data_IF_293993769814
#
_entry.id   IF_293993769814
#
_cell.length_a   1.000
_cell.length_b   1.000
_cell.length_c   1.000
_cell.angle_alpha   90.00
_cell.angle_beta   90.00
_cell.angle_gamma   90.00
#
_symmetry.space_group_name_H-M   'P 1'
#
loop_
_entity.id
_entity.type
_entity.pdbx_description
1 polymer ?
#
# COMPACT_ATOMS: atom_id res chain seq x y z
N UNK A 1 25.85 19.66 21.44
CA UNK A 1 25.13 20.35 20.70
C UNK A 1 24.63 19.79 19.58
N UNK A 2 23.64 19.44 18.66
CA UNK A 2 23.51 19.47 17.31
C UNK A 2 23.18 20.07 16.42
N UNK A 3 23.99 20.78 15.70
CA UNK A 3 23.04 22.02 14.82
C UNK A 3 22.09 21.69 14.09
N UNK A 4 21.17 23.45 13.92
CA UNK A 4 19.60 22.82 13.01
C UNK A 4 20.18 22.24 11.86
N UNK A 5 21.23 21.99 10.98
CA UNK A 5 21.61 21.70 9.60
C UNK A 5 21.49 20.14 9.97
N UNK A 6 22.51 19.90 10.99
CA UNK A 6 22.50 18.02 10.99
C UNK A 6 21.09 17.66 11.42
N UNK A 7 20.41 17.80 12.39
CA UNK A 7 18.94 17.72 12.22
C UNK A 7 17.92 17.51 11.25
N UNK A 8 17.92 18.52 10.24
CA UNK A 8 17.76 18.64 8.89
C UNK A 8 17.78 17.33 7.96
N UNK A 9 19.55 17.23 7.80
CA UNK A 9 19.99 16.19 7.35
C UNK A 9 19.60 14.84 7.94
N UNK A 10 19.96 14.32 9.38
CA UNK A 10 19.26 13.90 10.05
C UNK A 10 17.95 12.76 9.61
N UNK A 11 16.87 13.96 9.80
CA UNK A 11 15.42 13.72 9.45
C UNK A 11 15.01 13.23 8.04
N UNK A 12 16.17 14.51 7.15
CA UNK A 12 15.77 13.64 5.45
C UNK A 12 16.45 12.26 5.46
N UNK A 13 17.58 12.01 6.06
CA UNK A 13 17.77 10.97 5.94
C UNK A 13 17.06 9.12 6.44
N UNK A 14 17.03 9.67 7.83
CA UNK A 14 15.80 8.97 8.36
C UNK A 14 14.50 8.73 7.26
N UNK A 15 13.50 9.65 6.62
CA UNK A 15 12.98 9.54 5.65
C UNK A 15 13.46 8.77 4.46
N UNK A 16 14.82 8.76 4.06
CA UNK A 16 14.96 8.13 2.65
C UNK A 16 15.37 6.72 3.09
N UNK A 17 15.72 6.30 4.56
CA UNK A 17 16.14 4.96 5.14
C UNK A 17 14.50 4.46 5.04
N UNK A 18 14.18 4.96 5.74
CA UNK A 18 12.35 4.15 5.70
C UNK A 18 11.38 4.04 4.29
N UNK A 19 12.45 5.09 3.34
CA UNK A 19 11.49 4.94 1.57
C UNK A 19 12.56 3.61 1.17
N UNK A 20 13.29 3.33 1.12
CA UNK A 20 14.48 2.46 0.65
C UNK A 20 13.93 1.18 1.62
N UNK A 21 13.87 0.86 2.92
CA UNK A 21 13.46 0.11 3.46
C UNK A 21 12.33 -0.69 2.70
N UNK A 22 11.25 0.30 2.52
CA UNK A 22 9.92 -0.13 1.96
C UNK A 22 9.51 -0.70 0.48
N UNK A 23 10.94 0.18 -0.02
CA UNK A 23 10.89 -0.29 -1.80
C UNK A 23 12.12 -1.64 -1.70
N UNK A 24 12.35 -2.00 -1.06
CA UNK A 24 13.25 -2.80 -0.94
C UNK A 24 12.22 -4.50 -0.18
N UNK A 25 11.24 -4.42 0.17
CA UNK A 25 10.41 -4.84 0.79
C UNK A 25 8.89 -5.24 -0.39
N UNK A 26 9.04 -4.25 -1.51
CA UNK A 26 8.52 -4.32 -3.11
C UNK A 26 7.41 -4.00 -3.05
N UNK A 27 7.06 -3.10 -2.19
CA UNK A 27 5.85 -1.79 -1.44
C UNK A 27 5.83 -0.50 -2.68
N UNK A 28 5.25 -1.24 -4.30
CA UNK A 28 5.42 -0.11 -5.06
C UNK A 28 5.04 1.31 -4.76
N UNK A 29 3.55 1.28 -4.38
CA UNK A 29 3.31 2.97 -3.52
C UNK A 29 4.63 3.59 -3.24
N UNK A 30 5.72 3.01 -2.20
CA UNK A 30 6.29 4.03 -1.68
C UNK A 30 7.38 4.08 -2.77
N UNK A 31 7.73 3.49 -3.70
CA UNK A 31 8.77 3.94 -4.97
C UNK A 31 8.33 5.24 -5.56
N UNK A 32 7.62 5.77 -5.88
CA UNK A 32 7.08 7.07 -7.30
C UNK A 32 7.99 7.79 -6.44
N UNK A 33 8.13 9.24 -7.39
CA UNK A 33 8.53 10.21 -7.23
C UNK A 33 7.93 11.26 -6.30
N UNK A 34 6.74 10.98 -6.24
CA UNK A 34 5.35 11.86 -5.45
C UNK A 34 5.90 11.47 -4.00
N UNK A 35 6.20 9.83 -3.77
CA UNK A 35 6.27 9.53 -2.44
C UNK A 35 7.02 9.29 -2.09
N UNK A 36 8.22 9.90 -3.10
CA UNK A 36 10.38 9.74 -2.45
C UNK A 36 10.28 11.32 -2.24
N UNK A 37 9.48 12.26 -2.53
CA UNK A 37 9.44 13.70 -1.94
C UNK A 37 9.12 13.98 -0.66
N UNK A 38 7.39 13.53 -0.35
CA UNK A 38 6.92 12.88 0.62
C UNK A 38 8.08 12.16 1.98
N UNK A 39 8.56 11.38 1.74
CA UNK A 39 9.45 10.76 2.73
C UNK A 39 10.65 11.55 3.36
N UNK A 40 11.26 12.40 2.37
CA UNK A 40 12.41 13.15 2.50
C UNK A 40 11.69 14.65 2.92
N UNK A 41 10.40 14.96 2.72
CA UNK A 41 10.20 16.21 3.16
C UNK A 41 9.28 16.18 4.44
N UNK A 42 8.66 15.48 4.85
CA UNK A 42 7.67 15.06 6.46
C UNK A 42 8.75 14.82 7.60
N UNK A 43 9.36 14.25 7.34
CA UNK A 43 9.91 14.13 8.73
C UNK A 43 10.26 15.57 9.18
N UNK A 44 11.47 16.57 7.88
CA UNK A 44 12.16 18.04 8.05
C UNK A 44 10.38 18.78 8.36
N UNK A 45 9.23 18.46 8.03
CA UNK A 45 8.28 19.04 8.27
C UNK A 45 8.00 19.31 9.64
N UNK A 46 7.88 17.67 10.31
CA UNK A 46 7.46 17.28 11.58
C UNK A 46 8.71 18.02 12.55
N UNK A 47 9.98 17.80 12.36
CA UNK A 47 11.20 18.72 12.99
C UNK A 47 10.35 20.57 13.02
N UNK A 48 10.57 20.70 11.90
CA UNK A 48 10.62 22.27 11.78
C UNK A 48 8.83 22.98 12.61
N UNK A 49 8.03 22.10 12.23
CA UNK A 49 6.69 23.11 12.95
C UNK A 49 7.06 21.97 14.70
N UNK A 50 7.65 21.28 15.64
CA UNK A 50 8.26 21.06 16.89
C UNK A 50 9.32 22.06 16.90
N UNK A 51 10.13 22.17 16.13
CA UNK A 51 10.74 23.51 16.75
C UNK A 51 10.13 24.89 17.07
N UNK A 52 9.57 25.34 15.82
CA UNK A 52 8.74 26.75 16.03
C UNK A 52 7.74 27.12 17.04
N UNK A 53 6.96 25.64 17.75
CA UNK A 53 5.95 25.80 18.86
C UNK A 53 7.10 25.48 19.88
N UNK A 54 8.21 25.15 20.07
CA UNK A 54 8.91 24.76 21.36
C UNK A 54 9.34 25.95 22.34
N UNK A 55 8.26 26.27 23.31
CA UNK A 55 7.84 27.23 24.62
C UNK A 55 6.82 28.32 24.03
N UNK A 56 5.94 28.22 23.22
CA UNK A 56 4.86 28.32 23.55
C UNK A 56 3.73 27.37 23.19
N UNK A 57 2.83 26.67 24.62
CA UNK A 57 1.74 25.82 24.72
C UNK A 57 0.69 26.36 23.89
N UNK A 58 0.64 27.69 23.94
CA UNK A 58 -1.11 27.88 23.32
C UNK A 58 -0.67 28.15 21.22
N UNK A 59 0.42 27.99 20.98
CA UNK A 59 1.35 27.81 19.57
C UNK A 59 0.99 26.38 19.46
N UNK A 60 1.45 25.70 20.19
CA UNK A 60 1.56 23.97 19.91
C UNK A 60 0.30 23.76 19.94
N UNK A 61 -0.74 23.90 20.62
CA UNK A 61 -2.38 23.76 20.62
C UNK A 61 -3.02 23.60 19.32
N UNK A 62 -3.15 25.67 19.00
CA UNK A 62 -3.36 25.38 17.47
C UNK A 62 -2.75 25.22 16.48
N UNK A 63 -1.84 25.08 16.43
CA UNK A 63 -0.70 23.91 15.42
C UNK A 63 -1.22 22.67 14.80
N UNK A 64 -1.29 21.81 16.14
CA UNK A 64 -1.76 20.76 16.32
C UNK A 64 -3.53 20.51 15.89
N UNK A 65 -4.17 21.54 16.25
CA UNK A 65 -5.61 21.41 15.45
C UNK A 65 -5.55 21.75 14.35
N UNK A 66 -4.68 22.86 13.94
CA UNK A 66 -4.43 23.15 12.02
C UNK A 66 -4.23 21.73 11.49
N UNK A 67 -3.22 20.88 11.66
CA UNK A 67 -2.95 19.82 11.25
C UNK A 67 -3.48 18.78 11.27
N UNK A 68 -4.71 18.72 11.89
CA UNK A 68 -5.72 18.34 11.62
C UNK A 68 -6.88 18.66 10.66
N UNK A 69 -6.56 19.62 9.93
CA UNK A 69 -7.35 20.51 9.03
C UNK A 69 -6.44 19.89 7.94
N UNK A 70 -6.05 19.64 7.62
CA UNK A 70 -4.90 18.87 5.98
C UNK A 70 -5.38 17.53 5.92
N UNK A 71 -7.04 17.04 6.14
CA UNK A 71 -7.35 16.47 4.99
C UNK A 71 -7.18 15.63 3.95
N UNK A 72 -6.73 14.76 4.00
CA UNK A 72 -6.09 14.57 2.77
C UNK A 72 -7.59 13.72 1.94
N UNK A 73 -7.71 15.04 0.69
CA UNK A 73 -8.50 14.85 0.44
C UNK A 73 -8.73 14.03 -1.35
N UNK A 74 -7.65 13.42 -1.27
CA UNK A 74 -7.19 12.00 -1.97
C UNK A 74 -7.91 10.79 -1.08
N UNK A 75 -8.62 9.86 -0.83
CA UNK A 75 -8.63 8.84 0.24
C UNK A 75 -7.23 7.77 0.30
N UNK A 76 -6.71 8.04 1.04
CA UNK A 76 -5.32 7.32 1.34
C UNK A 76 -5.29 6.18 0.71
N UNK A 77 -4.28 5.64 -0.13
CA UNK A 77 -5.20 3.98 -0.66
C UNK A 77 -4.89 2.87 -0.28
N UNK A 78 -4.00 2.62 1.07
CA UNK A 78 -3.96 1.70 2.09
C UNK A 78 -3.76 2.46 3.56
N UNK A 79 -4.27 1.74 4.90
CA UNK A 79 -4.16 2.00 5.89
C UNK A 79 -2.64 1.93 6.20
N UNK A 80 -1.82 1.34 5.71
CA UNK A 80 -0.31 0.91 5.59
C UNK A 80 0.38 2.26 5.43
N UNK A 81 0.28 3.04 4.22
CA UNK A 81 0.01 4.29 3.46
C UNK A 81 0.29 5.48 5.16
N UNK A 82 -1.00 5.19 5.78
CA UNK A 82 -1.24 6.79 6.78
C UNK A 82 -0.17 6.32 7.61
N UNK A 83 -0.24 4.95 7.97
CA UNK A 83 0.62 4.57 9.43
C UNK A 83 2.27 4.90 9.11
N UNK A 84 2.43 4.84 7.84
CA UNK A 84 4.18 5.21 7.58
C UNK A 84 4.47 7.26 7.57
N UNK A 85 2.87 7.15 7.15
CA UNK A 85 2.87 9.03 7.13
C UNK A 85 3.55 9.66 8.25
N UNK A 86 2.06 9.07 9.07
CA UNK A 86 1.83 9.32 10.60
C UNK A 86 3.52 8.86 11.68
N UNK A 87 4.42 8.29 11.19
CA UNK A 87 5.66 7.55 11.82
C UNK A 87 6.44 8.19 11.01
N UNK A 88 6.12 8.83 10.18
CA UNK A 88 7.45 9.88 9.57
C UNK A 88 7.18 10.93 10.76
N UNK A 89 6.18 11.51 9.93
CA UNK A 89 6.04 12.80 11.31
C UNK A 89 6.51 12.77 12.71
N UNK A 90 6.21 11.44 13.35
CA UNK A 90 6.59 11.27 14.92
C UNK A 90 8.39 11.37 14.91
N UNK A 91 8.76 10.44 13.94
CA UNK A 91 10.44 10.40 13.63
C UNK A 91 10.83 12.19 13.69
N UNK A 92 10.30 13.09 12.70
CA UNK A 92 10.80 14.42 12.38
C UNK A 92 10.35 15.20 14.21
N UNK A 93 9.57 14.75 14.64
CA UNK A 93 8.87 15.34 16.18
C UNK A 93 9.95 15.09 17.15
N UNK A 94 10.16 13.53 16.93
CA UNK A 94 11.44 12.39 18.16
C UNK A 94 12.85 13.29 17.76
N UNK A 95 13.34 13.43 16.42
CA UNK A 95 14.79 13.78 16.64
C UNK A 95 14.40 15.62 16.92
N UNK A 96 13.88 16.26 17.47
CA UNK A 96 13.49 17.55 17.61
C UNK A 96 13.88 17.67 19.68
N UNK A 97 13.29 16.29 19.53
CA UNK A 97 13.78 16.13 21.44
C UNK A 97 14.65 15.51 21.66
N UNK A 98 14.69 14.16 21.08
CA UNK A 98 16.18 13.75 21.00
C UNK A 98 16.83 12.49 19.89
N UNK A 99 17.53 13.26 19.55
CA UNK A 99 17.73 12.51 18.43
C UNK A 99 18.19 11.41 18.59
N UNK A 100 18.39 10.89 19.65
CA UNK A 100 19.00 9.01 20.08
C UNK A 100 17.49 8.41 19.98
N UNK A 101 16.55 9.25 20.09
CA UNK A 101 15.35 8.37 19.98
C UNK A 101 14.70 8.41 18.75
N UNK A 102 14.72 9.54 17.55
CA UNK A 102 14.45 9.79 16.76
C UNK A 102 15.04 8.88 15.81
N UNK A 103 16.58 8.61 16.13
CA UNK A 103 17.27 7.66 15.18
C UNK A 103 16.77 6.05 15.74
N UNK A 104 16.41 6.07 16.99
CA UNK A 104 16.23 4.40 17.35
C UNK A 104 14.55 4.28 17.13
N UNK A 105 14.11 5.15 17.01
CA UNK A 105 12.60 3.85 16.76
C UNK A 105 12.10 4.32 14.32
N UNK A 106 13.68 5.06 14.07
CA UNK A 106 13.61 5.42 12.52
C UNK A 106 13.76 3.27 12.39
N UNK A 107 14.90 2.80 13.15
CA UNK A 107 15.39 1.66 13.16
C UNK A 107 14.87 0.60 13.53
N UNK A 108 13.84 0.38 14.67
CA UNK A 108 12.87 -0.04 15.07
C UNK A 108 11.48 -0.32 13.63
N UNK A 109 11.38 1.03 13.32
CA UNK A 109 10.35 0.69 12.34
C UNK A 109 10.93 0.02 10.66
N UNK A 110 12.10 -0.12 10.70
CA UNK A 110 12.92 -0.38 9.41
C UNK A 110 13.06 -2.08 9.80
N UNK A 111 13.22 -2.40 11.14
CA UNK A 111 13.10 -3.87 11.73
C UNK A 111 12.01 -4.68 11.63
N UNK A 112 10.81 -3.82 12.13
CA UNK A 112 9.33 -4.19 11.93
C UNK A 112 8.62 -4.58 10.76
N UNK A 113 9.10 -3.21 9.49
CA UNK A 113 9.17 -3.68 8.19
C UNK A 113 9.63 -4.83 7.42
N UNK A 114 10.88 -4.93 8.06
CA UNK A 114 11.74 -6.43 7.26
C UNK A 114 10.77 -7.36 8.13
N UNK A 115 11.09 -7.43 9.24
CA UNK A 115 10.48 -8.80 10.03
C UNK A 115 9.25 -8.86 9.66
N UNK A 116 7.89 -8.49 8.77
CA UNK A 116 7.16 -8.51 8.46
C UNK A 116 6.89 -9.30 7.39
N UNK A 117 7.95 -8.60 6.52
CA UNK A 117 8.40 -8.88 4.87
C UNK A 117 8.88 -11.00 4.84
N UNK A 118 9.84 -10.77 6.02
CA UNK A 118 10.37 -12.41 6.27
C UNK A 118 9.51 -13.45 7.15
N UNK A 119 8.58 -13.08 7.65
CA UNK A 119 7.68 -13.70 8.03
C UNK A 119 6.59 -14.01 7.20
N UNK A 120 6.26 -13.55 6.65
CA UNK A 120 5.30 -13.67 5.05
C UNK A 120 6.08 -14.19 3.69
N UNK A 121 6.95 -14.26 3.87
CA UNK A 121 7.85 -15.46 2.59
C UNK A 121 8.15 -16.64 3.64
N UNK A 122 8.40 -17.00 5.30
CA UNK A 122 8.21 -17.85 5.79
C UNK A 122 7.23 -18.64 6.01
N UNK A 123 6.14 -17.81 6.26
CA UNK A 123 4.41 -18.69 6.44
C UNK A 123 4.49 -19.47 4.53
N UNK A 124 4.55 -18.26 3.70
CA UNK A 124 4.44 -18.61 2.76
C UNK A 124 5.16 -20.07 2.01
N UNK A 125 6.07 -20.47 2.55
CA UNK A 125 7.10 -21.28 2.37
C UNK A 125 6.37 -22.80 3.34
N UNK A 126 5.64 -22.29 4.00
CA UNK A 126 4.99 -23.08 4.93
C UNK A 126 3.27 -23.66 4.32
N UNK A 127 3.09 -23.34 3.52
CA UNK A 127 1.53 -23.92 2.79
C UNK A 127 0.91 -22.78 3.31
N UNK A 128 1.17 -21.83 4.56
CA UNK A 128 -0.17 -20.97 4.82
C UNK A 128 -0.55 -19.76 4.20
N UNK A 129 -1.52 -19.68 3.25
CA UNK A 129 -1.59 -18.29 2.93
C UNK A 129 -2.67 -17.40 3.73
N UNK A 130 -1.68 -17.06 4.64
CA UNK A 130 -2.34 -16.33 5.76
C UNK A 130 -2.81 -14.84 5.16
N UNK A 131 -2.60 -14.20 4.13
CA UNK A 131 -3.29 -12.85 3.61
C UNK A 131 -3.53 -13.67 2.73
N UNK A 132 -5.43 -13.35 2.45
CA UNK A 132 -5.95 -12.36 1.21
C UNK A 132 -5.19 -11.27 0.59
N UNK A 133 -4.99 -11.49 -0.37
CA UNK A 133 -4.77 -10.26 -1.17
C UNK A 133 -5.87 -9.75 -1.30
N UNK A 134 -5.81 -8.85 -0.81
CA UNK A 134 -6.90 -7.80 -0.05
C UNK A 134 -7.14 -7.05 -1.06
N UNK A 135 -8.03 -7.05 -2.32
CA UNK A 135 -8.68 -6.53 -3.54
C UNK A 135 -8.45 -4.94 -3.44
N UNK A 136 -7.67 -4.00 -2.69
CA UNK A 136 -7.07 -2.49 -2.30
C UNK A 136 -6.09 -2.00 -2.71
N UNK A 137 -4.55 -3.22 -2.88
CA UNK A 137 -3.52 -3.01 -2.38
C UNK A 137 -2.48 -2.14 -4.07
N UNK A 138 -3.71 -1.76 -4.85
CA UNK A 138 -2.81 -1.20 -5.73
C UNK A 138 -1.89 -2.26 -6.66
N UNK A 139 -1.76 -3.23 -6.47
CA UNK A 139 -1.28 -4.39 -7.00
C UNK A 139 -1.57 -4.54 -8.58
N UNK A 140 -1.54 -3.57 -9.65
CA UNK A 140 -1.67 -4.26 -11.25
C UNK A 140 -2.60 -5.57 -11.20
N UNK A 141 -3.69 -6.37 -10.85
CA UNK A 141 -4.42 -7.84 -10.89
C UNK A 141 -4.76 -7.78 -12.13
N UNK A 142 -4.47 -8.62 -13.31
CA UNK A 142 -5.13 -8.70 -14.37
C UNK A 142 -6.45 -9.15 -13.74
N UNK A 143 -7.88 -8.83 -14.68
CA UNK A 143 -9.07 -9.08 -14.19
C UNK A 143 -9.78 -10.01 -15.63
N UNK A 144 -9.95 -11.13 -15.72
CA UNK A 144 -10.82 -11.99 -16.62
C UNK A 144 -12.17 -11.66 -16.00
N UNK A 145 -13.35 -11.08 -17.31
CA UNK A 145 -14.18 -11.19 -16.66
C UNK A 145 -15.42 -11.70 -18.08
N UNK A 146 -15.95 -12.93 -17.53
CA UNK A 146 -16.23 -13.99 -18.65
C UNK A 146 -17.92 -13.60 -18.08
N UNK A 147 -18.75 -13.25 -19.58
CA UNK A 147 -20.32 -13.37 -19.55
C UNK A 147 -20.89 -14.19 -19.95
N UNK A 148 -21.61 -15.98 -19.44
CA UNK A 148 -22.21 -16.81 -19.84
C UNK A 148 -23.44 -16.93 -19.94
N UNK A 149 -24.42 -17.59 -20.51
CA UNK A 149 -26.00 -17.97 -20.88
C UNK A 149 -25.95 -18.96 -19.94
N UNK A 150 -24.71 -20.27 -19.70
CA UNK A 150 -24.67 -21.63 -19.20
C UNK A 150 -24.17 -20.97 -17.94
N UNK A 151 -24.14 -21.69 -16.83
CA UNK A 151 -23.16 -21.98 -15.40
C UNK A 151 -21.97 -22.48 -16.22
N UNK A 152 -20.73 -22.54 -16.21
CA UNK A 152 -19.55 -22.97 -16.19
C UNK A 152 -18.99 -22.97 -14.48
N UNK A 153 -19.47 -24.46 -14.06
CA UNK A 153 -18.31 -24.79 -13.09
C UNK A 153 -16.96 -24.93 -12.79
N UNK A 154 -16.21 -24.53 -13.65
CA UNK A 154 -15.10 -24.34 -14.11
C UNK A 154 -14.48 -22.84 -13.44
N UNK A 155 -15.09 -22.20 -13.40
CA UNK A 155 -15.12 -20.48 -13.30
C UNK A 155 -15.52 -20.50 -11.54
N UNK A 156 -16.60 -21.27 -11.35
CA UNK A 156 -17.42 -20.80 -10.15
C UNK A 156 -16.77 -21.79 -9.17
N UNK A 157 -15.81 -22.67 -9.30
CA UNK A 157 -15.11 -23.05 -8.60
C UNK A 157 -13.33 -22.64 -8.09
N UNK A 158 -13.13 -21.86 -9.34
CA UNK A 158 -11.41 -21.28 -9.36
C UNK A 158 -11.21 -20.43 -8.09
N UNK A 159 -10.19 -20.95 -7.91
CA UNK A 159 -9.41 -20.37 -6.64
C UNK A 159 -8.99 -18.72 -6.01
N UNK A 160 -9.36 -17.98 -7.79
CA UNK A 160 -9.26 -16.71 -7.50
C UNK A 160 -10.59 -16.13 -8.28
N UNK A 161 -11.63 -16.75 -7.94
CA UNK A 161 -13.11 -15.87 -8.44
C UNK A 161 -13.27 -14.94 -7.01
N UNK A 162 -13.04 -13.66 -7.61
CA UNK A 162 -13.59 -12.74 -7.07
C UNK A 162 -14.94 -12.17 -7.01
N UNK A 163 -15.75 -12.63 -8.17
CA UNK A 163 -17.29 -12.23 -8.86
C UNK A 163 -18.07 -13.68 -9.24
N UNK A 164 -18.76 -14.21 -8.60
CA UNK A 164 -19.60 -14.77 -9.82
C UNK A 164 -21.43 -14.01 -9.24
N UNK A 165 -22.21 -12.99 -10.18
CA UNK A 165 -23.37 -13.16 -10.19
C UNK A 165 -24.33 -13.49 -11.04
N UNK A 166 -25.18 -13.83 -11.00
CA UNK A 166 -26.43 -13.91 -11.72
C UNK A 166 -27.14 -12.80 -11.93
N UNK A 167 -27.33 -12.26 -13.40
CA UNK A 167 -27.72 -10.89 -13.37
C UNK A 167 -29.73 -11.68 -14.60
N UNK A 168 -30.23 -11.38 -13.80
CA UNK A 168 -31.87 -11.95 -13.91
C UNK A 168 -32.35 -10.88 -15.13
N UNK A 169 -31.95 -9.83 -15.14
CA UNK A 169 -32.37 -8.51 -16.09
C UNK A 169 -31.07 -9.27 -18.16
N UNK A 170 -30.85 -9.93 -18.45
CA UNK A 170 -30.45 -10.22 -19.18
C UNK A 170 -29.94 -11.94 -19.35
N UNK A 171 -30.15 -12.76 -18.07
CA UNK A 171 -30.46 -14.16 -18.20
C UNK A 171 -29.08 -14.77 -18.65
N UNK A 172 -27.89 -13.90 -17.68
CA UNK A 172 -26.70 -14.67 -17.68
C UNK A 172 -25.85 -14.04 -16.63
N UNK A 173 -24.83 -15.08 -16.64
CA UNK A 173 -23.83 -15.24 -15.66
C UNK A 173 -22.90 -14.54 -15.97
N UNK A 174 -22.16 -13.54 -14.79
CA UNK A 174 -21.14 -12.88 -14.73
C UNK A 174 -20.23 -13.41 -13.43
N UNK A 175 -18.75 -13.92 -14.38
CA UNK A 175 -17.76 -14.38 -13.60
C UNK A 175 -16.06 -13.22 -13.66
N UNK A 176 -15.74 -12.64 -12.74
CA UNK A 176 -14.94 -12.15 -12.54
C UNK A 176 -13.89 -12.76 -11.61
N UNK A 177 -12.77 -12.72 -12.30
CA UNK A 177 -11.21 -13.66 -11.98
C UNK A 177 -10.01 -12.52 -11.82
N UNK A 178 -9.40 -12.49 -10.60
CA UNK A 178 -8.82 -12.01 -10.46
C UNK A 178 -6.79 -12.76 -10.38
N UNK A 179 -6.52 -12.39 -11.25
CA UNK A 179 -4.63 -12.72 -11.20
C UNK A 179 -3.88 -12.14 -11.20
N UNK A 180 -2.72 -12.60 -10.07
CA UNK A 180 -1.41 -11.79 -10.68
C UNK A 180 -0.59 -12.37 -12.12
N UNK A 181 -0.90 -13.36 -12.60
CA UNK A 181 -0.32 -14.11 -13.48
C UNK A 181 -0.87 -14.00 -14.76
N UNK A 182 -1.05 -13.07 -15.80
CA UNK A 182 -1.03 -12.90 -17.25
C UNK A 182 -1.20 -14.09 -18.06
N UNK A 183 -0.35 -14.76 -17.63
CA UNK A 183 -0.35 -16.35 -18.78
C UNK A 183 -1.43 -17.17 -18.35
N UNK A 184 -1.35 -16.83 -16.72
CA UNK A 184 -2.61 -18.15 -16.29
C UNK A 184 -4.37 -17.33 -17.07
N UNK A 185 -4.22 -16.09 -16.60
CA UNK A 185 -5.63 -15.69 -17.40
C UNK A 185 -6.00 -15.69 -18.90
N UNK A 186 -4.23 -15.52 -19.70
CA UNK A 186 -4.85 -16.06 -21.13
C UNK A 186 -4.94 -17.13 -21.12
N UNK A 187 -4.46 -18.70 -20.41
CA UNK A 187 -4.60 -20.10 -20.75
C UNK A 187 -5.66 -20.26 -20.46
N UNK A 188 -7.02 -19.46 -19.06
CA UNK A 188 -8.09 -19.79 -18.87
C UNK A 188 -9.02 -18.98 -19.95
N UNK A 189 -8.75 -17.78 -20.63
CA UNK A 189 -9.70 -16.84 -22.26
C UNK A 189 -9.44 -17.81 -22.93
N UNK A 190 -8.13 -18.63 -23.25
CA UNK A 190 -7.70 -19.56 -24.51
C UNK A 190 -9.23 -20.90 -24.55
N UNK A 191 -9.53 -21.20 -23.29
CA UNK A 191 -9.99 -22.59 -23.26
C UNK A 191 -11.06 -22.19 -23.21
N UNK A 192 -11.65 -20.81 -22.30
CA UNK A 192 -13.44 -20.99 -22.63
C UNK A 192 -13.59 -20.11 -24.11
N UNK A 193 -12.77 -19.86 -24.84
CA UNK A 193 -12.88 -19.51 -26.32
C UNK A 193 -13.19 -20.65 -26.65
N UNK A 194 -12.10 -21.91 -26.77
CA UNK A 194 -12.25 -23.23 -27.10
C UNK A 194 -13.76 -23.68 -26.91
N UNK A 195 -14.65 -23.49 -25.57
CA UNK A 195 -15.49 -24.05 -25.48
C UNK A 195 -16.73 -22.98 -25.93
N UNK A 196 -16.88 -23.55 -26.84
CA UNK A 196 -17.88 -22.60 -27.64
C UNK A 196 -19.15 -21.85 -26.95
N UNK A 197 -19.31 -21.87 -25.91
CA UNK A 197 -20.54 -20.71 -25.53
C UNK A 197 -20.35 -19.39 -24.87
N UNK A 198 -18.92 -19.42 -24.72
CA UNK A 198 -18.36 -18.10 -23.85
C UNK A 198 -19.35 -16.82 -24.80
N UNK A 199 -20.30 -16.03 -24.57
CA UNK A 199 -21.02 -15.34 -25.53
C UNK A 199 -20.04 -13.65 -25.76
N UNK A 200 -19.37 -13.34 -24.02
CA UNK A 200 -18.20 -12.69 -24.44
C UNK A 200 -17.26 -12.77 -23.09
N UNK A 201 -16.24 -12.42 -23.64
CA UNK A 201 -15.25 -12.66 -22.45
C UNK A 201 -14.41 -11.11 -22.65
N UNK A 202 -13.94 -10.42 -21.58
CA UNK A 202 -13.22 -9.32 -21.61
C UNK A 202 -12.18 -9.77 -20.82
N UNK A 203 -10.84 -9.62 -21.15
CA UNK A 203 -9.77 -9.28 -21.00
C UNK A 203 -9.29 -7.99 -20.40
N UNK A 204 -9.46 -7.59 -18.88
CA UNK A 204 -8.87 -6.47 -18.16
C UNK A 204 -7.45 -6.31 -18.06
N UNK A 205 -6.51 -6.48 -18.79
CA UNK A 205 -5.11 -6.29 -18.55
C UNK A 205 -4.73 -5.56 -17.57
N UNK A 206 -4.25 -5.49 -15.86
CA UNK A 206 -3.98 -4.58 -15.61
C UNK A 206 -2.60 -3.14 -15.55
N UNK A 207 -2.73 -1.91 -16.21
CA UNK A 207 -1.75 -1.53 -16.68
C UNK A 207 -0.64 -0.81 -16.18
#
# INVERSE_FOLDING_TARGET
>A
MVNALQLVAIAAASGLVMRLALGAVGQRWATTYHSTMTYLLLPVIGMAITRTISGNIALSLGMIGALSIVRFRHPVKSPLELVVFFLLLTVGVTLTVDVRLGVLLTAYAVVAIFAVDVFQKFAAKRGFKTFAVSFSEGEPLNILEVTSRVEIPELSAHPDLVMSSWLETSQEHDYRIASRSRQELEEIASRIRASSDAQRIELRLAQ
#
